data_IF_091193363864
#
_entry.id   IF_091193363864
#
_cell.length_a   1.000
_cell.length_b   1.000
_cell.length_c   1.000
_cell.angle_alpha   90.00
_cell.angle_beta   90.00
_cell.angle_gamma   90.00
#
_symmetry.space_group_name_H-M   'P 1'
#
loop_
_entity.id
_entity.type
_entity.pdbx_description
1 polymer ?
#
# COMPACT_ATOMS: atom_id res chain seq x y z
N UNK A 1 27.16 17.76 -40.60
CA UNK A 1 26.41 16.79 -39.51
C UNK A 1 26.69 16.03 -38.35
N UNK A 2 26.23 16.48 -37.31
CA UNK A 2 26.18 15.53 -36.31
C UNK A 2 25.62 16.19 -35.27
N UNK A 3 23.98 16.12 -34.63
CA UNK A 3 23.89 16.53 -33.64
C UNK A 3 22.36 15.91 -33.24
N UNK A 4 22.19 15.12 -33.54
CA UNK A 4 20.53 14.35 -32.88
C UNK A 4 20.72 13.39 -31.73
N UNK A 5 21.30 13.35 -30.81
CA UNK A 5 21.75 12.25 -29.31
C UNK A 5 21.51 13.15 -28.08
N UNK A 6 21.29 13.91 -27.84
CA UNK A 6 21.20 15.16 -26.57
C UNK A 6 19.80 14.57 -25.43
N UNK A 7 18.66 14.54 -26.61
CA UNK A 7 17.13 14.50 -26.20
C UNK A 7 17.06 13.36 -25.86
N UNK A 8 17.64 12.26 -26.36
CA UNK A 8 17.19 10.87 -26.91
C UNK A 8 17.43 10.13 -25.40
N UNK A 9 18.94 10.34 -25.24
CA UNK A 9 19.58 9.89 -24.24
C UNK A 9 18.96 10.36 -22.80
N UNK A 10 18.98 11.81 -22.55
CA UNK A 10 18.35 12.72 -21.26
C UNK A 10 17.04 11.73 -21.05
N UNK A 11 16.02 11.14 -21.88
CA UNK A 11 14.77 10.60 -21.75
C UNK A 11 15.06 9.51 -21.46
N UNK A 12 16.08 8.90 -21.66
CA UNK A 12 16.37 6.99 -21.27
C UNK A 12 16.61 6.83 -20.20
N UNK A 13 17.69 8.36 -19.46
CA UNK A 13 18.27 8.44 -18.31
C UNK A 13 16.79 8.62 -17.13
N UNK A 14 15.68 9.30 -17.75
CA UNK A 14 14.71 9.72 -17.07
C UNK A 14 13.93 8.30 -16.86
N UNK A 15 13.55 7.41 -17.66
CA UNK A 15 13.35 6.29 -17.70
C UNK A 15 13.50 4.95 -16.97
N UNK A 16 14.84 5.34 -17.11
CA UNK A 16 16.34 4.27 -17.00
C UNK A 16 16.55 4.77 -14.68
N UNK A 17 15.15 4.66 -13.75
CA UNK A 17 15.14 4.67 -12.26
C UNK A 17 16.05 4.13 -12.09
N UNK A 18 16.82 4.24 -11.41
CA UNK A 18 18.23 3.12 -11.16
C UNK A 18 17.45 2.30 -10.05
N UNK A 19 18.16 0.84 -10.01
CA UNK A 19 17.25 -0.22 -9.10
C UNK A 19 17.94 0.38 -7.56
N UNK A 20 18.55 0.89 -7.14
CA UNK A 20 18.73 1.65 -5.96
C UNK A 20 18.57 3.15 -5.52
N UNK A 21 16.98 3.24 -6.42
CA UNK A 21 15.41 4.18 -6.34
C UNK A 21 14.38 3.55 -6.17
N UNK A 22 14.11 2.20 -6.76
CA UNK A 22 12.58 1.26 -6.68
C UNK A 22 13.06 0.84 -5.04
N UNK A 23 14.41 1.42 -4.60
CA UNK A 23 14.50 0.88 -3.16
C UNK A 23 15.08 2.19 -2.17
N UNK A 24 14.19 2.51 -1.03
CA UNK A 24 15.01 3.28 0.06
C UNK A 24 14.72 3.01 1.63
N UNK A 25 15.39 3.59 2.48
CA UNK A 25 16.46 3.27 4.00
C UNK A 25 15.07 4.03 4.51
N UNK A 26 14.35 3.25 5.33
CA UNK A 26 13.77 3.77 6.45
C UNK A 26 12.14 2.09 6.85
N UNK A 27 11.92 2.65 7.63
CA UNK A 27 10.86 1.71 8.55
C UNK A 27 9.27 1.83 8.03
N UNK A 28 9.14 2.72 7.29
CA UNK A 28 7.73 3.34 6.88
C UNK A 28 7.91 3.16 5.34
N UNK A 29 6.53 2.38 5.05
CA UNK A 29 6.04 2.46 3.30
C UNK A 29 5.20 3.58 3.14
N UNK A 30 6.01 4.53 2.17
CA UNK A 30 5.33 5.23 1.39
C UNK A 30 4.78 5.05 -0.15
N UNK A 31 3.32 5.13 0.02
CA UNK A 31 2.58 4.54 -0.96
C UNK A 31 2.97 5.05 -2.20
N UNK A 32 2.89 6.58 -2.26
CA UNK A 32 3.23 7.17 -3.08
C UNK A 32 4.36 7.38 -3.97
N UNK A 33 5.54 6.66 -3.73
CA UNK A 33 6.42 6.03 -4.37
C UNK A 33 6.84 5.11 -4.86
N UNK A 34 7.55 4.74 -6.14
CA UNK A 34 7.59 4.15 -7.25
C UNK A 34 8.09 2.49 -6.36
N UNK A 35 8.91 2.53 -5.76
CA UNK A 35 9.54 1.80 -5.08
C UNK A 35 9.30 0.97 -4.11
N UNK A 36 10.02 0.38 -3.18
CA UNK A 36 9.72 -0.26 -1.89
C UNK A 36 10.46 -0.06 -0.83
N UNK A 37 10.28 0.49 0.55
CA UNK A 37 11.74 0.10 1.23
C UNK A 37 12.62 -0.93 1.21
N UNK A 38 14.10 -1.27 1.33
CA UNK A 38 14.67 -2.06 1.51
C UNK A 38 14.13 -3.88 2.55
N UNK A 39 13.41 -3.12 3.45
CA UNK A 39 13.20 -4.16 4.62
C UNK A 39 12.08 -4.83 4.35
N UNK A 40 11.03 -4.03 3.00
CA UNK A 40 9.68 -5.36 2.18
C UNK A 40 10.42 -6.13 1.02
N UNK A 41 9.94 -7.38 1.02
CA UNK A 41 10.44 -8.41 0.21
C UNK A 41 9.57 -8.02 -1.02
N UNK A 42 8.00 -7.62 -1.28
CA UNK A 42 6.96 -7.88 -2.11
C UNK A 42 5.94 -6.96 -1.47
N UNK A 43 4.87 -6.26 -2.48
CA UNK A 43 3.42 -5.75 -2.35
C UNK A 43 2.89 -5.92 -3.40
N UNK A 44 1.31 -6.65 -3.09
CA UNK A 44 0.33 -7.13 -4.38
C UNK A 44 -1.14 -6.71 -3.83
N UNK A 45 -1.62 -6.53 -4.89
CA UNK A 45 -3.27 -5.91 -4.79
C UNK A 45 -3.48 -4.33 -4.58
N UNK A 46 -2.23 -4.41 -4.86
CA UNK A 46 -2.31 -2.30 -4.74
C UNK A 46 -2.66 -2.00 -6.48
N UNK A 47 -3.44 -0.91 -6.36
CA UNK A 47 -3.76 -0.39 -7.96
C UNK A 47 -2.69 0.29 -8.21
N UNK A 48 -2.73 1.02 -9.40
CA UNK A 48 -1.59 2.39 -9.95
C UNK A 48 -1.32 3.34 -8.82
N UNK A 49 0.30 3.90 -9.02
CA UNK A 49 0.48 4.99 -8.01
C UNK A 49 -0.28 6.53 -8.68
N UNK A 50 -0.78 6.91 -7.36
CA UNK A 50 -1.19 8.23 -7.62
C UNK A 50 0.13 9.24 -6.91
N UNK A 51 0.19 10.46 -6.93
CA UNK A 51 0.80 11.20 -6.16
C UNK A 51 0.85 10.98 -4.81
N UNK A 52 -0.29 11.15 -3.97
CA UNK A 52 -0.57 10.85 -2.39
C UNK A 52 -0.59 9.72 -1.65
N UNK A 53 -0.86 8.40 -2.97
CA UNK A 53 -0.52 7.24 -2.72
C UNK A 53 -0.69 6.25 -3.79
N UNK A 54 -1.69 4.89 -3.24
CA UNK A 54 -2.28 4.17 -3.45
C UNK A 54 -3.18 3.41 -2.74
N UNK A 55 -4.22 2.80 -4.19
CA UNK A 55 -5.40 2.16 -3.66
C UNK A 55 -5.15 0.87 -3.35
N UNK A 56 -5.57 0.23 -2.46
CA UNK A 56 -6.25 -0.96 -2.53
C UNK A 56 -7.33 -1.80 -3.54
N UNK A 57 -7.26 -2.19 -4.35
CA UNK A 57 -7.88 -2.91 -5.56
C UNK A 57 -8.58 -4.04 -5.51
N UNK A 58 -9.48 -4.73 -5.21
CA UNK A 58 -10.09 -5.76 -5.10
C UNK A 58 -10.60 -6.40 -6.22
N UNK A 59 -10.63 -5.51 -7.86
CA UNK A 59 -10.31 -6.05 -8.69
C UNK A 59 -9.42 -6.88 -9.19
N UNK A 60 -7.85 -6.64 -8.59
CA UNK A 60 -6.53 -6.78 -8.68
C UNK A 60 -6.11 -8.14 -7.79
N UNK A 61 -6.72 -7.69 -6.94
CA UNK A 61 -6.26 -9.00 -5.17
C UNK A 61 -7.38 -8.04 -4.40
N UNK A 62 -8.49 -9.64 -3.80
CA UNK A 62 -9.18 -8.51 -2.93
C UNK A 62 -8.57 -8.28 -1.47
N UNK A 63 -7.26 -9.08 -1.09
CA UNK A 63 -6.55 -8.16 -0.38
C UNK A 63 -5.25 -7.18 -0.69
N UNK A 64 -4.73 -6.83 -0.13
CA UNK A 64 -3.34 -6.62 -0.08
C UNK A 64 -2.42 -7.40 0.75
N UNK A 65 -1.44 -7.75 0.65
CA UNK A 65 -0.05 -8.42 0.69
C UNK A 65 1.38 -7.76 0.54
N UNK A 66 2.06 -7.19 2.06
CA UNK A 66 2.29 -6.86 2.33
C UNK A 66 3.69 -7.79 2.98
N UNK A 67 4.67 -8.45 1.92
CA UNK A 67 5.87 -9.20 2.26
C UNK A 67 7.22 -8.83 2.84
N UNK A 68 7.51 -8.68 4.05
CA UNK A 68 8.56 -8.84 4.72
C UNK A 68 10.03 -9.49 4.35
N UNK A 69 11.36 -8.84 4.23
CA UNK A 69 12.56 -9.82 4.44
C UNK A 69 12.50 -10.73 5.32
N UNK A 70 12.24 -10.13 6.45
CA UNK A 70 12.83 -10.80 7.97
C UNK A 70 11.15 -10.97 8.25
N UNK A 71 11.03 -11.87 9.05
CA UNK A 71 9.65 -12.28 9.80
C UNK A 71 9.44 -10.75 10.88
N UNK A 72 8.15 -9.76 11.20
CA UNK A 72 7.76 -8.98 11.92
C UNK A 72 7.85 -9.58 13.13
N UNK A 73 8.93 -8.52 14.30
CA UNK A 73 8.99 -9.20 15.87
C UNK A 73 7.16 -10.29 16.58
N UNK A 74 8.07 -10.72 17.41
CA UNK A 74 6.56 -11.63 18.33
C UNK A 74 5.59 -10.10 18.46
N UNK A 75 5.95 -8.99 19.15
CA UNK A 75 5.08 -7.92 19.33
C UNK A 75 5.23 -7.36 18.48
N UNK A 76 5.05 -6.57 17.41
CA UNK A 76 4.67 -5.39 16.63
C UNK A 76 3.56 -4.51 16.34
N UNK A 77 4.22 -3.14 16.59
CA UNK A 77 2.97 -1.88 16.31
C UNK A 77 2.95 -1.85 14.91
N UNK A 78 2.22 -1.59 14.32
CA UNK A 78 2.03 -1.56 12.98
C UNK A 78 0.91 0.19 13.09
N UNK A 79 1.58 1.11 12.21
CA UNK A 79 0.65 2.67 12.03
C UNK A 79 0.28 2.73 10.74
N UNK A 80 -1.12 3.01 10.57
CA UNK A 80 -1.38 3.00 9.28
C UNK A 80 -1.86 4.47 8.68
N UNK A 81 -1.67 5.12 8.00
CA UNK A 81 -2.32 6.37 7.20
C UNK A 81 -3.15 5.99 6.17
N UNK A 82 -3.81 5.95 6.30
CA UNK A 82 -5.21 5.93 5.25
C UNK A 82 -6.27 6.57 4.95
N UNK A 83 -7.31 6.70 4.26
CA UNK A 83 -8.71 6.88 4.38
C UNK A 83 -9.29 5.98 3.72
N UNK A 84 -10.65 5.83 3.80
CA UNK A 84 -11.22 4.95 3.02
C UNK A 84 -11.99 5.68 1.44
N UNK A 85 -12.48 4.75 0.89
CA UNK A 85 -12.96 5.39 -0.17
C UNK A 85 -14.65 5.59 0.16
N UNK A 86 -15.25 4.77 1.17
CA UNK A 86 -16.62 5.27 1.63
C UNK A 86 -16.35 4.99 3.26
N UNK A 87 -17.68 5.42 4.00
CA UNK A 87 -17.69 5.55 5.28
C UNK A 87 -18.34 4.59 5.49
N UNK A 88 -18.64 4.09 6.90
CA UNK A 88 -19.19 2.92 7.44
C UNK A 88 -18.70 1.72 7.10
N UNK A 89 -19.77 0.37 7.21
CA UNK A 89 -19.24 -0.43 6.14
C UNK A 89 -18.23 -0.78 5.04
N UNK A 90 -18.05 0.34 4.37
CA UNK A 90 -17.15 0.63 3.18
C UNK A 90 -15.82 1.05 3.99
N UNK A 91 -15.45 1.23 5.14
CA UNK A 91 -14.55 1.94 5.99
C UNK A 91 -13.86 0.52 6.55
N UNK A 92 -14.66 -0.23 6.91
CA UNK A 92 -14.50 -1.59 7.59
C UNK A 92 -13.19 -2.05 6.84
N UNK A 93 -11.83 -2.72 7.50
CA UNK A 93 -10.96 -3.33 7.36
C UNK A 93 -10.27 -4.46 7.69
N UNK A 94 -10.11 -5.28 7.85
CA UNK A 94 -9.50 -6.77 8.18
C UNK A 94 -7.68 -6.52 8.01
N UNK A 95 -6.89 -6.41 8.83
CA UNK A 95 -5.34 -6.71 9.32
C UNK A 95 -5.30 -7.41 9.67
N UNK A 96 -4.72 -8.18 9.17
CA UNK A 96 -3.75 -9.67 10.13
C UNK A 96 -1.76 -9.56 9.88
N UNK A 97 -1.64 -9.89 10.70
CA UNK A 97 0.01 -10.47 11.05
C UNK A 97 -0.30 -11.98 11.91
N UNK A 98 0.26 -13.14 11.36
CA UNK A 98 0.30 -14.02 11.56
C UNK A 98 -1.32 -14.80 11.72
N UNK A 99 -1.97 -15.44 12.61
CA UNK A 99 -2.81 -15.51 12.82
C UNK A 99 -3.91 -14.82 13.66
N UNK A 100 -3.25 -13.67 13.97
CA UNK A 100 -4.17 -12.37 14.69
C UNK A 100 -4.74 -11.18 13.73
N UNK A 101 -6.01 -11.40 13.76
CA UNK A 101 -6.60 -10.32 12.65
C UNK A 101 -7.77 -9.09 13.60
N UNK A 102 -6.90 -7.65 13.20
CA UNK A 102 -7.91 -6.76 13.63
C UNK A 102 -8.93 -6.28 12.75
N UNK A 103 -10.14 -6.52 12.74
CA UNK A 103 -11.13 -5.31 12.46
C UNK A 103 -10.97 -3.84 12.99
N UNK A 104 -10.67 -2.80 11.40
CA UNK A 104 -10.98 -1.47 12.32
C UNK A 104 -11.47 -0.62 11.49
N UNK A 105 -11.80 0.91 11.20
CA UNK A 105 -12.87 1.64 10.76
C UNK A 105 -11.68 2.60 9.92
N UNK A 106 -11.99 2.84 8.98
CA UNK A 106 -11.20 3.96 8.48
C UNK A 106 -12.26 5.03 7.82
N UNK A 107 -12.31 6.41 7.95
CA UNK A 107 -13.18 7.19 7.66
C UNK A 107 -12.76 7.73 6.02
N UNK A 108 -13.31 8.21 5.85
CA UNK A 108 -12.71 9.17 3.82
C UNK A 108 -11.90 10.19 4.15
N UNK A 109 -11.59 11.02 5.56
CA UNK A 109 -10.27 11.76 5.94
C UNK A 109 -10.18 11.42 7.28
N UNK A 110 -8.55 11.67 7.39
CA UNK A 110 -7.56 12.16 8.33
C UNK A 110 -7.54 10.83 9.53
N UNK A 111 -7.36 9.65 8.70
CA UNK A 111 -7.16 8.16 9.98
C UNK A 111 -5.52 7.95 9.49
N UNK A 112 -4.95 8.30 10.80
CA UNK A 112 -4.15 7.24 11.22
C UNK A 112 -4.92 6.66 12.26
N UNK A 113 -4.13 4.68 12.05
CA UNK A 113 -4.36 3.83 13.14
C UNK A 113 -3.25 3.13 13.93
N UNK A 114 -2.95 3.00 14.79
CA UNK A 114 -1.91 1.91 15.17
C UNK A 114 -2.26 0.86 15.43
N UNK A 115 -2.15 0.05 15.38
CA UNK A 115 -2.31 -1.66 15.69
C UNK A 115 -1.12 -2.33 16.33
N UNK A 116 -1.59 -2.54 17.80
CA UNK A 116 -0.28 -3.94 18.21
C UNK A 116 -0.76 -5.20 17.58
N UNK A 117 0.15 -6.33 17.38
CA UNK A 117 0.02 -7.73 17.19
C UNK A 117 0.74 -8.56 18.06
N UNK A 118 -0.06 -9.84 17.99
CA UNK A 118 1.02 -10.83 18.72
C UNK A 118 1.25 -11.52 17.65
N UNK A 119 2.18 -11.81 16.74
CA UNK A 119 3.11 -12.24 15.78
C UNK A 119 3.58 -13.65 16.24
N UNK A 120 3.04 -14.27 16.73
CA UNK A 120 4.00 -15.89 17.28
C UNK A 120 4.49 -16.73 16.27
N UNK A 121 4.05 -16.67 15.16
CA UNK A 121 4.12 -17.71 14.00
C UNK A 121 5.14 -16.75 13.81
N UNK A 122 5.80 -15.77 13.77
CA UNK A 122 6.83 -14.87 13.11
C UNK A 122 6.55 -14.96 11.63
N UNK A 123 5.26 -14.75 10.95
CA UNK A 123 4.89 -14.48 10.15
C UNK A 123 5.77 -12.97 9.47
N UNK A 124 6.33 -13.26 8.16
CA UNK A 124 6.88 -11.96 7.53
C UNK A 124 5.85 -11.20 6.55
N UNK A 125 4.27 -11.79 6.82
CA UNK A 125 3.52 -11.17 5.88
C UNK A 125 2.24 -10.04 7.08
N UNK A 126 2.27 -8.70 6.02
CA UNK A 126 0.99 -7.85 6.54
C UNK A 126 -0.49 -8.21 5.88
N UNK A 127 -1.75 -8.50 6.05
CA UNK A 127 -2.20 -8.70 5.11
C UNK A 127 -3.57 -7.48 5.35
N UNK A 128 -3.85 -6.82 4.32
CA UNK A 128 -4.91 -5.87 4.45
C UNK A 128 -6.11 -5.91 3.99
N UNK A 129 -7.14 -6.06 4.30
CA UNK A 129 -8.64 -6.94 3.36
C UNK A 129 -9.50 -6.08 3.82
N UNK A 130 -9.84 -4.72 2.68
CA UNK A 130 -10.84 -4.04 2.75
C UNK A 130 -12.37 -5.18 2.78
N UNK A 131 -13.51 -4.97 3.98
CA UNK A 131 -14.32 -5.60 3.87
C UNK A 131 -15.60 -5.76 3.06
N UNK A 132 -16.07 -4.29 2.72
CA UNK A 132 -17.15 -3.91 1.41
C UNK A 132 -16.34 -3.14 0.21
N UNK A 133 -15.38 -3.15 -0.46
CA UNK A 133 -14.76 -2.28 -1.05
C UNK A 133 -15.44 -2.05 -2.86
N UNK A 134 -16.12 -0.77 -3.19
CA UNK A 134 -16.65 -0.26 -4.63
C UNK A 134 -16.49 0.18 -5.60
N UNK A 135 -16.22 0.17 -6.43
CA UNK A 135 -16.22 0.80 -7.41
C UNK A 135 -17.02 2.09 -7.47
N UNK A 136 -16.30 3.33 -7.94
CA UNK A 136 -16.57 4.62 -8.34
C UNK A 136 -18.25 5.03 -9.30
N UNK A 137 -17.31 3.63 -10.22
CA UNK A 137 -18.39 3.65 -11.17
C UNK A 137 -19.75 2.80 -11.16
N UNK A 138 -19.58 1.96 -9.94
CA UNK A 138 -20.64 1.44 -9.82
C UNK A 138 -22.16 2.49 -9.21
N UNK A 139 -21.73 3.40 -8.11
CA UNK A 139 -22.05 3.97 -7.78
C UNK A 139 -22.59 5.40 -8.32
N UNK A 140 -21.98 5.28 -9.62
CA UNK A 140 -22.15 6.34 -10.73
C UNK A 140 -21.43 7.74 -10.72
N UNK A 141 -20.49 7.76 -9.58
CA UNK A 141 -19.51 8.76 -9.36
C UNK A 141 -19.07 9.70 -10.50
N UNK A 142 -18.42 8.39 -11.14
CA UNK A 142 -17.14 8.32 -12.52
C UNK A 142 -17.05 6.99 -13.38
N UNK A 143 -16.05 7.63 -14.12
CA UNK A 143 -16.04 6.32 -15.21
C UNK A 143 -15.03 5.25 -14.18
N UNK A 144 -14.57 5.33 -13.18
CA UNK A 144 -13.40 4.42 -12.62
C UNK A 144 -13.85 3.12 -12.13
N UNK A 145 -13.61 2.09 -12.44
CA UNK A 145 -13.83 0.47 -12.56
C UNK A 145 -12.84 -0.12 -11.28
N UNK A 146 -12.07 0.84 -10.81
CA UNK A 146 -11.33 -0.22 -9.83
C UNK A 146 -12.09 -0.26 -8.38
N UNK A 147 -12.40 -1.15 -7.67
CA UNK A 147 -13.08 -1.75 -6.67
C UNK A 147 -12.23 -1.35 -5.47
N UNK A 148 -12.30 -0.16 -5.19
CA UNK A 148 -11.67 0.54 -4.33
C UNK A 148 -12.18 0.63 -2.62
N UNK A 149 -10.89 0.15 -1.84
CA UNK A 149 -11.33 -0.09 -0.54
C UNK A 149 -10.64 1.20 0.61
N UNK A 150 -9.12 1.04 0.47
CA UNK A 150 -8.45 1.84 1.38
C UNK A 150 -7.73 2.66 0.30
N UNK A 151 -7.33 4.01 0.30
CA UNK A 151 -6.25 4.87 -0.09
C UNK A 151 -5.15 4.86 0.59
N UNK A 152 -4.39 3.96 0.90
CA UNK A 152 -3.30 3.85 1.16
C UNK A 152 -1.69 4.72 1.44
N UNK A 153 -1.67 5.80 2.15
CA UNK A 153 -0.73 6.75 2.43
C UNK A 153 0.47 6.64 2.41
N UNK A 154 0.67 6.17 3.62
CA UNK A 154 2.17 5.76 4.37
C UNK A 154 1.75 4.75 5.62
N UNK A 155 2.46 3.43 5.57
CA UNK A 155 2.62 2.75 6.96
C UNK A 155 3.94 2.33 7.05
N UNK A 156 4.20 2.73 9.34
CA UNK A 156 5.03 2.08 9.61
C UNK A 156 5.50 1.06 10.32
N UNK A 157 6.10 0.29 10.43
CA UNK A 157 6.19 -0.91 11.39
C UNK A 157 7.38 -0.39 12.27
N UNK A 158 6.77 -0.32 13.40
CA UNK A 158 7.85 -0.44 14.68
C UNK A 158 8.03 -1.22 15.07
N UNK A 159 9.54 -1.25 15.29
CA UNK A 159 10.70 -2.52 15.61
C UNK A 159 10.99 -2.34 17.20
#
# INVERSE_FOLDING_TARGET
>A
MKGGSTNYDYRISQLEIPLSETSYNGNAIDFSFPGKPEFVKSMAGLSYRESWGRWTDAAISRSVVITFKKPLPHDVQIEIEANSFKNDEGGLVDIKVGSEVKRVEFKTIGNIQGLAFSNKEQSSELVITPVHPSSPLSHGESGDARILGLGLKKLTVNL
#
